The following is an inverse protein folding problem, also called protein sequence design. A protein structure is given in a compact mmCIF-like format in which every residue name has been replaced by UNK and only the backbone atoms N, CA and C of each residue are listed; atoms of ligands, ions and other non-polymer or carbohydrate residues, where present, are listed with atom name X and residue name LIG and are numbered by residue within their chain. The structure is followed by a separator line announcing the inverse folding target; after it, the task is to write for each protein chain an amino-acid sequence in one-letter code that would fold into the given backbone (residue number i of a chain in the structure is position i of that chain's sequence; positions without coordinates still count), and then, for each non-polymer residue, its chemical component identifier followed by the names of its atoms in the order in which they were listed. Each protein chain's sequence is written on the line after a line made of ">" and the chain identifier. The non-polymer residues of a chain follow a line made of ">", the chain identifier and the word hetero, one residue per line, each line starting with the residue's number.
data_IF_017019333096
#
_entry.id   IF_017019333096
#
_cell.length_a   1.000
_cell.length_b   1.000
_cell.length_c   1.000
_cell.angle_alpha   90.00
_cell.angle_beta   90.00
_cell.angle_gamma   90.00
#
_symmetry.space_group_name_H-M   'P 1'
#
loop_
_entity.id
_entity.type
_entity.pdbx_description
1 polymer ?
#
# COMPACT_ATOMS: atom_id res chain seq x y z
N UNK A 1 -6.61 36.97 10.43
CA UNK A 1 -7.41 36.77 9.28
C UNK A 1 -8.27 35.55 9.10
N UNK A 2 -9.48 35.92 8.83
CA UNK A 2 -10.32 34.93 8.73
C UNK A 2 -10.32 34.16 8.02
N UNK A 3 -10.58 33.04 7.68
CA UNK A 3 -10.39 32.27 6.61
C UNK A 3 -11.88 31.95 6.53
N UNK A 4 -11.66 32.46 5.01
CA UNK A 4 -12.92 32.06 4.20
C UNK A 4 -13.74 30.95 4.32
N UNK A 5 -14.84 30.79 4.69
CA UNK A 5 -15.72 29.48 4.89
C UNK A 5 -15.72 28.48 3.31
N UNK A 6 -14.67 27.89 3.17
CA UNK A 6 -14.23 27.26 1.84
C UNK A 6 -15.02 25.97 1.59
N UNK A 7 -16.09 25.47 1.48
CA UNK A 7 -16.77 24.19 1.46
C UNK A 7 -15.92 23.62 0.49
N UNK A 8 -16.21 22.50 0.45
CA UNK A 8 -15.52 21.63 -0.17
C UNK A 8 -16.66 21.73 -1.33
N UNK A 9 -15.90 21.52 -2.64
CA UNK A 9 -16.76 21.80 -4.31
C UNK A 9 -17.23 20.58 -4.21
N UNK A 10 -18.13 20.53 -4.29
CA UNK A 10 -18.87 18.98 -4.37
C UNK A 10 -18.30 18.60 -5.50
N UNK A 11 -18.83 16.98 -6.04
CA UNK A 11 -18.36 16.19 -7.41
C UNK A 11 -19.54 16.34 -8.23
N UNK A 12 -19.36 16.79 -8.94
CA UNK A 12 -20.85 16.76 -10.44
C UNK A 12 -20.28 15.24 -10.91
N UNK A 13 -21.60 14.79 -10.94
CA UNK A 13 -22.08 12.97 -11.63
C UNK A 13 -21.35 13.44 -13.25
N UNK A 14 -21.41 14.72 -13.89
CA UNK A 14 -21.18 14.60 -15.36
C UNK A 14 -20.11 14.80 -15.61
N UNK A 15 -19.15 15.11 -14.16
CA UNK A 15 -17.78 15.75 -14.41
C UNK A 15 -16.96 14.49 -13.75
N UNK A 16 -18.07 13.49 -12.93
CA UNK A 16 -17.15 12.32 -12.56
C UNK A 16 -16.96 11.14 -14.23
N UNK A 17 -18.68 11.07 -13.89
CA UNK A 17 -19.03 10.36 -15.57
C UNK A 17 -18.11 10.30 -16.53
N UNK A 18 -17.12 11.47 -17.05
CA UNK A 18 -16.98 12.13 -18.34
C UNK A 18 -14.73 11.29 -18.20
N UNK A 19 -14.62 11.77 -16.58
CA UNK A 19 -13.41 11.18 -15.90
C UNK A 19 -13.35 9.15 -16.35
N UNK A 20 -14.59 9.24 -15.51
CA UNK A 20 -14.72 7.81 -15.31
C UNK A 20 -14.93 6.94 -17.09
N UNK A 21 -15.48 7.45 -17.50
CA UNK A 21 -15.35 6.93 -19.36
C UNK A 21 -14.22 6.85 -20.10
N UNK A 22 -13.54 8.15 -19.97
CA UNK A 22 -12.04 8.48 -20.78
C UNK A 22 -11.17 7.43 -20.04
N UNK A 23 -11.00 7.03 -18.35
CA UNK A 23 -10.09 6.50 -17.76
C UNK A 23 -9.83 4.68 -18.04
N UNK A 24 -11.98 4.61 -18.18
CA UNK A 24 -12.40 3.04 -18.78
C UNK A 24 -11.85 2.53 -20.14
N UNK A 25 -11.87 3.47 -20.85
CA UNK A 25 -11.38 3.46 -22.19
C UNK A 25 -9.84 3.36 -22.44
N UNK A 26 -9.32 4.35 -21.75
CA UNK A 26 -7.73 4.13 -21.54
C UNK A 26 -7.34 3.97 -20.25
N UNK A 27 -7.75 2.23 -19.80
CA UNK A 27 -7.18 1.10 -18.66
C UNK A 27 -5.88 1.54 -18.19
N UNK A 28 -5.54 1.58 -19.86
CA UNK A 28 -4.10 0.92 -19.62
C UNK A 28 -2.86 1.98 -19.26
N UNK A 29 -3.34 3.64 -20.00
CA UNK A 29 -2.48 4.79 -18.99
C UNK A 29 -3.03 4.55 -17.90
N UNK A 30 -3.92 4.17 -17.32
CA UNK A 30 -4.26 4.29 -15.77
C UNK A 30 -3.59 3.39 -15.29
N UNK A 31 -3.52 2.14 -15.54
CA UNK A 31 -2.75 1.24 -14.77
C UNK A 31 -0.95 0.98 -14.77
N UNK A 32 -0.37 1.94 -16.27
CA UNK A 32 0.74 2.07 -15.72
C UNK A 32 1.12 3.30 -15.20
N UNK A 33 -0.08 4.23 -15.26
CA UNK A 33 0.69 6.04 -14.70
C UNK A 33 -0.42 6.62 -14.28
N UNK A 34 -1.27 6.32 -13.54
CA UNK A 34 -2.47 6.87 -13.00
C UNK A 34 -2.55 8.51 -12.94
N UNK A 35 -1.32 9.27 -12.61
CA UNK A 35 -1.49 10.50 -12.91
C UNK A 35 -1.73 11.16 -13.80
N UNK A 36 -0.56 10.60 -14.90
CA UNK A 36 -0.98 10.68 -16.29
C UNK A 36 -2.06 10.68 -17.42
N UNK A 37 -2.69 9.62 -16.71
CA UNK A 37 -4.46 9.16 -16.96
C UNK A 37 -5.23 10.69 -16.64
N UNK A 38 -5.11 10.87 -15.30
CA UNK A 38 -5.74 11.90 -15.14
C UNK A 38 -5.39 13.44 -15.32
N UNK A 39 -4.07 13.56 -15.99
CA UNK A 39 -4.10 14.66 -16.90
C UNK A 39 -4.26 14.63 -18.20
N UNK A 40 -4.30 13.87 -18.81
CA UNK A 40 -4.93 13.13 -20.03
C UNK A 40 -6.39 13.62 -20.06
N UNK A 41 -7.19 12.80 -18.96
CA UNK A 41 -8.83 12.93 -18.79
C UNK A 41 -8.92 14.46 -18.51
N UNK A 42 -8.01 15.12 -17.85
CA UNK A 42 -8.74 16.45 -17.52
C UNK A 42 -8.34 17.56 -18.76
N UNK A 43 -7.36 17.10 -19.52
CA UNK A 43 -7.20 17.99 -20.78
C UNK A 43 -8.58 17.43 -21.74
N UNK A 44 -8.90 16.37 -22.04
CA UNK A 44 -9.94 15.99 -22.58
C UNK A 44 -11.54 16.33 -21.93
N UNK A 45 -11.68 15.93 -20.47
CA UNK A 45 -13.18 16.61 -20.27
C UNK A 45 -13.35 18.09 -20.04
N UNK A 46 -11.93 18.84 -20.02
CA UNK A 46 -12.22 20.11 -19.39
C UNK A 46 -12.33 20.65 -18.12
N UNK A 47 -12.23 19.62 -17.45
CA UNK A 47 -12.82 19.86 -15.55
C UNK A 47 -11.82 20.86 -15.14
N UNK A 48 -12.05 21.43 -14.42
CA UNK A 48 -11.96 22.80 -13.39
C UNK A 48 -11.19 22.33 -12.28
N UNK A 49 -10.84 21.14 -12.03
CA UNK A 49 -10.18 20.61 -11.05
C UNK A 49 -8.79 20.45 -11.03
N UNK A 50 -7.91 20.17 -9.79
CA UNK A 50 -6.28 19.81 -10.35
C UNK A 50 -6.47 18.46 -10.15
N UNK A 51 -5.40 18.02 -10.85
CA UNK A 51 -4.55 16.45 -10.92
C UNK A 51 -4.75 15.57 -9.64
N UNK A 52 -4.51 16.28 -8.54
CA UNK A 52 -4.54 15.26 -7.21
C UNK A 52 -5.70 15.31 -6.82
N UNK A 53 -6.79 16.15 -6.96
CA UNK A 53 -7.80 16.01 -6.30
C UNK A 53 -8.76 14.86 -7.21
N UNK A 54 -8.73 14.79 -8.90
CA UNK A 54 -8.87 14.17 -9.58
C UNK A 54 -8.44 12.57 -9.19
N UNK A 55 -7.46 12.63 -9.01
CA UNK A 55 -6.85 11.03 -8.99
C UNK A 55 -7.13 10.81 -7.39
N UNK A 56 -7.30 11.65 -6.04
CA UNK A 56 -7.69 11.20 -5.32
C UNK A 56 -9.26 10.57 -4.83
N UNK A 57 -9.53 11.47 -6.17
CA UNK A 57 -11.31 10.87 -6.01
C UNK A 57 -11.90 9.64 -6.28
N UNK A 58 -11.00 9.48 -7.82
CA UNK A 58 -10.80 8.24 -8.64
C UNK A 58 -10.59 7.20 -8.01
N UNK A 59 -8.79 7.03 -7.17
CA UNK A 59 -8.51 6.18 -6.94
C UNK A 59 -9.58 5.40 -5.37
N UNK A 60 -10.19 6.67 -4.96
CA UNK A 60 -10.83 6.05 -3.26
C UNK A 60 -11.93 5.74 -3.94
N UNK A 61 -12.70 6.08 -5.02
CA UNK A 61 -14.08 5.14 -5.89
C UNK A 61 -13.54 3.76 -6.20
N UNK A 62 -12.44 3.43 -7.14
CA UNK A 62 -11.90 2.50 -7.24
C UNK A 62 -11.93 1.42 -6.41
N UNK A 63 -11.35 1.69 -4.72
CA UNK A 63 -10.96 1.06 -3.47
C UNK A 63 -12.37 0.62 -3.04
N UNK A 64 -13.19 1.33 -3.07
CA UNK A 64 -14.50 1.34 -2.18
C UNK A 64 -15.25 0.21 -3.25
N UNK A 65 -15.12 0.24 -4.30
CA UNK A 65 -15.50 -0.51 -5.20
C UNK A 65 -14.92 -2.48 -5.34
N UNK A 66 -13.75 -1.88 -5.35
CA UNK A 66 -12.65 -3.05 -4.78
C UNK A 66 -13.45 -3.83 -3.64
N UNK A 67 -13.63 -2.80 -2.41
CA UNK A 67 -13.48 -3.60 -1.36
C UNK A 67 -14.82 -4.51 -1.24
N UNK A 68 -16.04 -3.32 -1.87
CA UNK A 68 -17.24 -4.05 -1.80
C UNK A 68 -17.27 -5.32 -2.84
N UNK A 69 -16.61 -5.47 -3.86
CA UNK A 69 -16.53 -6.47 -4.76
C UNK A 69 -15.95 -7.90 -3.74
N UNK A 70 -15.31 -7.71 -2.94
CA UNK A 70 -14.58 -8.43 -2.02
C UNK A 70 -15.35 -9.06 -0.93
N UNK A 71 -16.24 -8.00 -0.65
CA UNK A 71 -16.84 -8.19 0.95
C UNK A 71 -18.35 -7.80 0.64
N UNK A 72 -18.88 -7.51 -0.36
CA UNK A 72 -20.18 -7.54 -0.08
C UNK A 72 -20.72 -6.01 0.55
N UNK A 73 -19.99 -5.29 0.97
CA UNK A 73 -20.40 -4.42 2.49
C UNK A 73 -20.44 -2.93 1.44
N UNK A 74 -21.30 -2.47 1.14
CA UNK A 74 -21.15 -0.72 0.66
C UNK A 74 -21.33 0.40 1.69
N UNK A 75 -20.38 1.08 1.25
CA UNK A 75 -19.72 1.91 2.28
C UNK A 75 -20.57 3.54 1.95
N UNK A 76 -20.27 4.51 2.69
CA UNK A 76 -20.98 5.54 2.81
C UNK A 76 -20.74 6.16 1.40
N UNK A 77 -20.09 6.41 0.21
CA UNK A 77 -19.75 6.80 -0.65
C UNK A 77 -21.09 6.77 -1.63
N UNK A 78 -22.08 7.83 -1.28
CA UNK A 78 -23.19 7.63 -2.02
C UNK A 78 -23.58 7.40 -3.27
N UNK A 79 -22.36 8.46 -3.75
CA UNK A 79 -22.34 8.91 -5.10
C UNK A 79 -22.06 7.56 -6.19
N UNK A 80 -21.64 6.41 -5.82
CA UNK A 80 -20.66 5.28 -6.40
C UNK A 80 -22.32 4.71 -6.81
N UNK A 81 -23.31 4.84 -5.76
CA UNK A 81 -24.42 3.60 -5.31
C UNK A 81 -25.70 4.61 -6.17
N UNK A 82 -25.64 5.83 -6.48
CA UNK A 82 -26.75 6.69 -6.74
C UNK A 82 -27.05 6.23 -8.34
N UNK A 83 -25.69 7.10 -9.14
CA UNK A 83 -25.82 6.76 -10.36
C UNK A 83 -25.32 5.05 -11.39
N UNK A 84 -26.00 4.52 -11.34
CA UNK A 84 -26.02 3.44 -12.34
C UNK A 84 -24.77 3.22 -13.35
N UNK A 85 -24.63 4.14 -14.30
CA UNK A 85 -23.40 4.68 -15.08
C UNK A 85 -21.94 4.42 -14.43
N UNK A 86 -21.74 4.88 -13.07
CA UNK A 86 -20.59 5.43 -12.17
C UNK A 86 -20.34 3.77 -11.51
N UNK A 87 -21.06 3.30 -11.39
CA UNK A 87 -21.08 1.43 -10.44
C UNK A 87 -20.89 0.70 -11.48
N UNK A 88 -21.09 0.74 -13.12
CA UNK A 88 -21.01 -0.09 -13.89
C UNK A 88 -19.59 0.31 -14.63
N UNK A 89 -19.21 1.95 -14.57
CA UNK A 89 -18.03 1.95 -15.56
C UNK A 89 -16.74 1.69 -13.51
N UNK A 90 -17.36 1.47 -12.38
CA UNK A 90 -16.24 1.27 -11.62
C UNK A 90 -16.22 -0.03 -11.90
N UNK A 91 -16.96 -1.13 -11.78
CA UNK A 91 -16.77 -2.63 -11.72
C UNK A 91 -16.07 -2.68 -13.07
N UNK A 92 -16.14 -2.40 -14.24
CA UNK A 92 -15.31 -2.93 -15.62
C UNK A 92 -14.24 -2.44 -15.20
N UNK A 93 -13.90 -1.52 -14.91
CA UNK A 93 -12.48 -1.19 -14.49
C UNK A 93 -11.98 -1.79 -13.21
N UNK A 94 -12.59 -2.13 -12.12
CA UNK A 94 -12.16 -3.27 -11.19
C UNK A 94 -12.10 -4.94 -11.73
N UNK A 95 -12.70 -5.06 -12.42
CA UNK A 95 -12.67 -6.54 -13.05
C UNK A 95 -11.68 -6.46 -13.67
N UNK A 96 -11.27 -5.49 -14.60
CA UNK A 96 -9.87 -5.91 -15.58
C UNK A 96 -8.77 -5.65 -14.80
N UNK A 97 -8.57 -4.82 -13.58
CA UNK A 97 -7.75 -4.90 -12.67
C UNK A 97 -7.22 -6.47 -11.92
N UNK A 98 -8.71 -7.15 -11.88
CA UNK A 98 -8.47 -8.50 -11.77
C UNK A 98 -7.85 -9.79 -12.42
N UNK A 99 -8.26 -9.29 -13.44
CA UNK A 99 -8.20 -10.25 -15.01
C UNK A 99 -6.38 -9.81 -15.27
N UNK A 100 -5.38 -9.24 -14.98
CA UNK A 100 -4.30 -8.48 -15.31
C UNK A 100 -3.70 -9.28 -13.97
N UNK A 101 -3.75 -8.54 -12.70
CA UNK A 101 -3.37 -9.79 -12.09
C UNK A 101 -3.14 -11.28 -11.76
N UNK A 102 -4.40 -11.84 -12.06
CA UNK A 102 -4.29 -13.03 -12.96
C UNK A 102 -3.15 -13.67 -13.76
N UNK A 103 -3.33 -13.16 -14.83
CA UNK A 103 -2.29 -13.18 -15.71
C UNK A 103 -0.78 -12.95 -15.76
N UNK A 104 -0.80 -11.65 -14.65
CA UNK A 104 0.93 -11.72 -14.21
C UNK A 104 1.17 -12.95 -13.53
N UNK A 105 0.24 -13.21 -12.22
CA UNK A 105 0.71 -14.16 -11.46
C UNK A 105 0.57 -15.98 -12.13
N UNK A 106 0.36 -16.01 -13.05
CA UNK A 106 0.31 -17.27 -14.39
C UNK A 106 1.73 -17.10 -15.14
N UNK A 107 1.65 -16.15 -15.46
CA UNK A 107 3.15 -15.81 -16.58
C UNK A 107 4.53 -15.60 -15.72
N UNK A 108 4.23 -15.68 -14.02
CA UNK A 108 5.01 -15.43 -13.55
C UNK A 108 5.77 -16.69 -12.42
N UNK A 109 4.79 -17.80 -12.90
CA UNK A 109 5.70 -18.97 -12.17
C UNK A 109 6.61 -19.67 -12.89
N UNK A 110 7.63 -18.88 -13.17
CA UNK A 110 9.20 -19.31 -13.33
C UNK A 110 9.75 -18.02 -13.38
N UNK A 111 10.28 -18.26 -12.07
CA UNK A 111 11.31 -17.62 -11.46
C UNK A 111 10.78 -16.21 -10.88
N UNK A 112 11.07 -16.59 -9.06
CA UNK A 112 10.78 -15.84 -8.36
C UNK A 112 11.44 -14.68 -8.01
N UNK A 113 11.46 -13.56 -7.44
CA UNK A 113 11.72 -12.65 -6.64
C UNK A 113 10.59 -11.57 -5.84
N UNK A 114 10.58 -12.06 -4.43
CA UNK A 114 9.48 -11.26 -3.58
C UNK A 114 10.33 -9.81 -3.98
N UNK A 115 9.43 -8.30 -4.54
CA UNK A 115 10.02 -7.08 -3.76
C UNK A 115 8.84 -6.90 -2.73
N UNK A 116 9.48 -6.26 -2.02
CA UNK A 116 8.87 -5.62 -0.11
C UNK A 116 8.94 -4.54 -0.83
N UNK A 117 7.86 -3.71 -0.23
CA UNK A 117 7.49 -2.55 -0.40
C UNK A 117 8.04 -1.79 1.09
N UNK A 118 9.22 -1.25 0.83
CA UNK A 118 9.41 -0.50 2.33
C UNK A 118 8.82 0.78 2.20
N UNK A 119 8.32 1.54 3.15
CA UNK A 119 7.93 2.51 3.76
C UNK A 119 9.24 3.39 3.75
N UNK A 120 9.07 4.67 3.06
CA UNK A 120 9.78 6.08 3.56
C UNK A 120 9.39 7.13 3.14
N UNK A 121 9.00 7.88 4.24
CA UNK A 121 8.47 9.33 4.43
C UNK A 121 9.38 10.32 3.50
N UNK A 122 9.09 10.91 3.23
CA UNK A 122 9.81 12.70 2.25
C UNK A 122 10.57 12.89 3.39
N UNK A 123 11.77 13.82 2.75
CA UNK A 123 12.55 14.87 3.58
C UNK A 123 13.54 15.35 2.52
N UNK A 124 13.48 16.10 1.55
CA UNK A 124 14.14 17.37 0.73
C UNK A 124 15.61 16.91 0.57
N UNK A 125 15.82 17.32 -0.73
CA UNK A 125 17.39 17.87 -1.21
C UNK A 125 18.11 17.09 -1.78
N UNK A 126 18.00 17.48 -3.28
CA UNK A 126 19.06 16.99 -4.14
C UNK A 126 20.25 16.92 -3.75
N UNK A 127 21.25 16.36 -4.25
CA UNK A 127 22.19 16.18 -5.47
C UNK A 127 22.86 15.05 -5.56
N UNK A 128 23.10 14.74 -7.33
CA UNK A 128 23.56 14.04 -8.21
C UNK A 128 25.11 13.32 -7.89
N UNK A 129 25.46 12.45 -7.79
CA UNK A 129 27.00 12.32 -8.55
C UNK A 129 27.23 10.56 -8.20
N UNK A 130 27.30 10.61 -9.38
CA UNK A 130 27.71 9.19 -9.77
C UNK A 130 28.21 8.26 -9.04
N UNK A 131 28.34 6.75 -9.14
CA UNK A 131 29.43 5.65 -8.76
C UNK A 131 28.76 4.30 -9.09
N UNK A 132 28.84 3.70 -10.31
CA UNK A 132 28.89 1.79 -10.01
C UNK A 132 30.04 1.27 -9.78
N UNK A 133 30.03 0.22 -8.80
CA UNK A 133 30.20 -0.96 -8.89
C UNK A 133 30.54 -1.83 -7.34
N UNK A 134 29.61 -2.74 -7.20
CA UNK A 134 29.55 -3.98 -7.45
C UNK A 134 30.75 -4.80 -5.97
N UNK A 135 30.42 -5.89 -5.48
CA UNK A 135 30.89 -6.82 -4.24
C UNK A 135 31.18 -6.47 -3.12
N UNK A 136 30.61 -7.77 -2.00
CA UNK A 136 29.83 -7.94 -0.57
C UNK A 136 31.49 -7.19 0.19
N UNK A 137 31.30 -6.85 1.60
CA UNK A 137 31.90 -7.52 2.56
C UNK A 137 31.47 -5.89 3.39
N UNK A 138 30.88 -5.69 4.20
CA UNK A 138 30.82 -4.29 5.19
C UNK A 138 31.81 -4.00 6.29
N UNK A 139 32.53 -3.88 6.07
CA UNK A 139 33.60 -3.91 7.06
C UNK A 139 33.27 -2.25 7.41
N UNK A 140 33.18 -2.13 9.05
CA UNK A 140 32.77 -1.01 9.62
C UNK A 140 33.94 -0.31 10.34
N UNK A 141 34.59 -0.01 9.70
CA UNK A 141 36.01 1.50 10.47
C UNK A 141 35.65 2.33 10.93
N UNK A 142 35.03 2.45 12.41
CA UNK A 142 35.23 3.62 12.93
C UNK A 142 36.74 4.62 12.87
N UNK A 143 36.60 5.32 11.76
CA UNK A 143 37.64 6.05 11.92
C UNK A 143 37.89 6.99 13.31
N UNK A 144 38.99 6.80 14.15
CA UNK A 144 39.49 8.26 14.83
C UNK A 144 40.02 8.78 14.10
N UNK A 145 39.48 10.25 14.82
CA UNK A 145 39.95 11.66 14.24
C UNK A 145 40.07 12.62 15.21
N UNK A 146 41.63 12.55 15.59
CA UNK A 146 41.75 13.65 16.29
C UNK A 146 42.42 14.84 15.57
N UNK A 147 42.64 15.81 15.95
CA UNK A 147 43.11 16.57 16.06
C UNK A 147 41.76 18.26 14.91
N UNK A 148 42.18 19.31 15.90
CA UNK A 148 41.79 20.77 14.95
C UNK A 148 43.12 21.66 15.45
N UNK A 149 43.89 22.33 14.92
CA UNK A 149 45.11 23.39 15.11
C UNK A 149 44.15 24.56 14.74
N UNK A 150 45.01 25.41 15.73
CA UNK A 150 45.00 26.86 15.04
C UNK A 150 46.45 27.51 15.02
N UNK A 151 46.51 28.38 14.17
CA UNK A 151 47.96 28.60 14.12
C UNK A 151 47.82 29.75 14.06
N UNK A 152 49.07 30.68 14.90
CA UNK A 152 49.39 32.19 14.06
C UNK A 152 50.75 32.02 15.50
N UNK A 153 51.74 32.93 14.38
CA UNK A 153 52.78 33.61 15.56
C UNK A 153 52.91 34.67 15.19
N UNK A 154 53.94 35.59 15.43
CA UNK A 154 55.09 36.16 16.15
C UNK A 154 55.35 36.16 16.97
N UNK A 155 56.93 35.87 17.14
CA UNK A 155 58.01 36.67 18.23
C UNK A 155 57.92 37.82 18.75
N UNK A 156 58.12 38.60 20.49
CA UNK A 156 59.02 38.95 21.00
C UNK A 156 59.43 38.08 22.36
N UNK A 157 60.84 38.47 22.16
CA UNK A 157 61.81 38.15 23.80
C UNK A 157 61.30 38.96 25.09
N UNK A 158 60.91 38.10 26.40
CA UNK A 158 62.41 39.06 27.45
C UNK A 158 62.67 38.14 28.50
N UNK A 159 63.60 38.06 29.21
CA UNK A 159 64.06 37.13 30.23
C UNK A 159 63.01 36.74 31.47
N UNK A 160 63.02 36.71 32.39
CA UNK A 160 64.23 35.69 33.68
C UNK A 160 62.98 34.35 34.45
N UNK A 161 63.11 33.37 34.78
CA UNK A 161 63.08 32.56 35.87
C UNK A 161 62.47 32.62 37.09
N UNK A 162 61.72 32.05 37.64
CA UNK A 162 61.70 31.92 39.18
C UNK A 162 60.45 31.25 39.82
N UNK A 163 60.49 29.76 40.57
CA UNK A 163 59.71 29.56 41.53
C UNK A 163 58.90 28.18 40.90
N UNK A 164 59.49 27.09 40.93
CA UNK A 164 58.34 26.55 41.69
C UNK A 164 57.79 26.85 42.74
N UNK A 165 55.97 27.00 43.01
CA UNK A 165 55.33 25.86 43.80
C UNK A 165 54.46 24.81 43.91
N UNK A 166 54.58 24.09 44.43
CA UNK A 166 53.71 23.06 44.61
C UNK A 166 52.58 22.89 45.04
N UNK A 167 51.36 22.94 44.46
CA UNK A 167 50.35 23.26 45.55
C UNK A 167 49.64 21.70 44.88
N UNK A 168 49.57 21.13 46.15
CA UNK A 168 48.57 19.48 46.74
C UNK A 168 47.71 19.54 45.58
N UNK A 169 47.50 17.75 45.28
CA UNK A 169 46.59 16.95 44.47
C UNK A 169 44.98 16.85 45.74
N UNK A 170 44.22 17.79 45.41
CA UNK A 170 42.98 17.98 46.08
C UNK A 170 42.37 16.97 45.21
N UNK A 171 42.27 15.41 45.76
CA UNK A 171 41.48 14.44 45.15
C UNK A 171 39.98 15.02 45.64
N UNK A 172 38.87 15.60 44.38
CA UNK A 172 37.53 15.82 44.58
C UNK A 172 37.36 13.86 44.27
N UNK A 173 37.26 13.49 45.49
CA UNK A 173 36.64 12.21 45.53
C UNK A 173 35.28 12.58 45.31
N UNK A 174 34.51 13.00 44.28
CA UNK A 174 33.04 12.87 43.60
C UNK A 174 32.57 11.14 43.90
N UNK A 175 32.02 11.16 45.20
CA UNK A 175 31.36 9.64 45.57
C UNK A 175 29.80 9.47 44.24
N UNK A 176 30.23 9.44 42.76
CA UNK A 176 29.02 8.79 41.90
C UNK A 176 28.13 8.05 43.01
N UNK A 177 27.20 8.22 42.93
CA UNK A 177 25.95 7.14 43.54
C UNK A 177 26.34 6.71 43.26
N UNK A 178 26.36 5.10 43.62
CA UNK A 178 26.32 4.19 43.13
C UNK A 178 24.74 3.53 42.82
N UNK A 179 24.21 3.47 41.57
CA UNK A 179 23.29 3.02 41.07
C UNK A 179 22.63 1.85 41.47
N UNK A 180 21.63 1.26 41.60
CA UNK A 180 21.32 -0.03 42.25
C UNK A 180 21.75 -0.93 40.84
N UNK A 181 21.50 -0.73 39.34
CA UNK A 181 21.71 -1.17 38.06
C UNK A 181 22.42 -1.48 37.54
N UNK A 182 23.08 -2.44 37.22
CA UNK A 182 24.27 -2.80 36.59
C UNK A 182 23.99 -2.46 34.81
N UNK A 183 24.56 -2.16 33.95
CA UNK A 183 24.76 -1.59 32.55
C UNK A 183 24.01 -2.94 31.81
N UNK A 184 24.25 -3.83 32.57
CA UNK A 184 24.56 -5.54 31.76
C UNK A 184 22.77 -6.23 32.12
N UNK A 185 22.68 -5.47 33.13
CA UNK A 185 21.11 -5.78 33.42
C UNK A 185 19.99 -4.95 32.96
N UNK A 186 20.36 -3.96 32.33
CA UNK A 186 19.24 -2.73 31.94
C UNK A 186 19.20 -3.88 30.59
N UNK A 187 20.29 -4.08 29.57
CA UNK A 187 20.25 -4.60 28.39
C UNK A 187 19.87 -5.99 28.77
N UNK A 188 19.73 -6.73 29.42
CA UNK A 188 18.72 -7.84 29.78
C UNK A 188 17.63 -7.97 29.53
N UNK A 189 17.06 -6.72 30.22
CA UNK A 189 16.15 -6.29 30.57
C UNK A 189 15.30 -5.86 29.31
N UNK A 190 15.65 -5.18 28.18
CA UNK A 190 15.34 -4.55 27.45
C UNK A 190 15.33 -5.38 26.32
N UNK A 191 16.33 -6.54 26.48
CA UNK A 191 16.16 -7.67 25.11
C UNK A 191 15.12 -8.42 25.10
N UNK A 192 15.15 -9.06 26.60
CA UNK A 192 13.71 -9.64 26.93
C UNK A 192 12.27 -8.80 26.72
N UNK A 193 12.37 -7.56 26.58
CA UNK A 193 11.17 -6.57 26.20
C UNK A 193 11.11 -6.96 24.53
N UNK A 194 11.89 -7.07 23.93
CA UNK A 194 11.97 -7.23 22.54
C UNK A 194 11.44 -8.34 22.32
N UNK A 195 12.13 -9.68 23.25
CA UNK A 195 11.11 -10.70 22.45
C UNK A 195 10.02 -11.03 22.89
N UNK A 196 9.58 -10.87 24.04
CA UNK A 196 8.40 -10.47 24.22
C UNK A 196 7.41 -9.92 22.83
N UNK A 197 7.92 -8.85 22.66
CA UNK A 197 7.31 -7.89 21.50
C UNK A 197 6.96 -8.99 20.12
N UNK A 198 8.50 -9.87 20.02
CA UNK A 198 8.51 -10.28 18.79
C UNK A 198 7.52 -11.62 18.80
N UNK A 199 7.72 -12.27 20.02
CA UNK A 199 6.36 -13.74 20.73
C UNK A 199 5.41 -12.75 20.24
N UNK A 200 4.69 -12.02 20.73
CA UNK A 200 3.16 -11.38 20.28
C UNK A 200 2.87 -11.35 19.01
N UNK A 201 4.13 -10.31 18.11
CA UNK A 201 4.08 -9.90 16.55
C UNK A 201 3.54 -11.47 16.18
N UNK A 202 4.28 -12.53 16.33
CA UNK A 202 4.26 -14.05 15.51
C UNK A 202 2.71 -14.87 16.24
N UNK A 203 2.47 -14.30 17.24
CA UNK A 203 1.50 -15.32 17.82
C UNK A 203 0.44 -14.15 16.94
N UNK A 204 0.21 -13.01 16.98
CA UNK A 204 -0.97 -12.49 16.00
C UNK A 204 -0.92 -12.99 14.69
N UNK A 205 0.38 -13.37 14.10
CA UNK A 205 0.68 -13.32 13.11
C UNK A 205 -0.07 -14.88 12.38
N UNK A 206 0.27 -15.76 13.26
CA UNK A 206 -0.49 -17.33 13.17
C UNK A 206 -1.85 -17.12 13.30
N UNK A 207 -2.11 -16.23 13.96
CA UNK A 207 -3.59 -16.52 14.31
C UNK A 207 -4.21 -15.68 13.09
N UNK A 208 -4.14 -14.63 12.89
CA UNK A 208 -4.55 -13.63 11.40
C UNK A 208 -4.37 -14.94 10.30
N UNK A 209 -3.44 -15.66 9.95
CA UNK A 209 -3.09 -16.61 8.87
C UNK A 209 -4.57 -17.41 8.80
N UNK A 210 -4.34 -18.59 10.14
CA UNK A 210 -5.19 -19.46 10.28
C UNK A 210 -6.71 -18.85 10.04
N UNK A 211 -7.18 -18.08 10.36
CA UNK A 211 -8.43 -17.12 10.18
C UNK A 211 -8.91 -16.97 8.71
N UNK A 212 -7.84 -16.08 8.02
CA UNK A 212 -7.67 -16.06 6.99
C UNK A 212 -7.74 -17.36 6.23
N UNK A 213 -6.99 -18.29 6.39
CA UNK A 213 -6.71 -19.70 5.05
C UNK A 213 -8.54 -20.39 5.72
N UNK A 214 -8.96 -20.54 6.72
CA UNK A 214 -10.09 -21.61 6.65
C UNK A 214 -11.48 -20.78 5.71
N UNK A 215 -11.45 -19.08 6.04
CA UNK A 215 -12.34 -18.53 5.60
C UNK A 215 -12.06 -18.57 3.86
N UNK A 216 -10.74 -18.77 3.50
CA UNK A 216 -10.78 -18.84 2.03
C UNK A 216 -10.90 -20.04 1.85
N UNK A 217 -10.74 -21.56 2.18
CA UNK A 217 -10.99 -22.78 1.83
C UNK A 217 -12.95 -22.54 2.08
N UNK A 218 -13.13 -21.81 2.93
CA UNK A 218 -14.65 -21.96 2.62
C UNK A 218 -15.76 -21.53 1.85
N UNK A 219 -14.95 -20.03 1.45
CA UNK A 219 -15.69 -19.23 0.50
C UNK A 219 -15.26 -20.40 -0.88
N UNK A 220 -14.15 -21.29 -1.22
CA UNK A 220 -13.83 -22.13 -2.51
C UNK A 220 -14.61 -23.27 -2.40
N UNK A 221 -15.36 -23.59 -1.28
CA UNK A 221 -15.78 -24.58 -1.56
C UNK A 221 -17.54 -24.57 -1.75
N UNK A 222 -17.53 -23.39 -0.87
CA UNK A 222 -19.22 -22.84 -1.71
C UNK A 222 -19.46 -22.43 -2.68
N UNK A 223 -18.20 -21.96 -3.41
CA UNK A 223 -17.96 -21.37 -4.93
C UNK A 223 -18.57 -22.99 -5.87
N UNK A 224 -17.35 -23.99 -5.60
CA UNK A 224 -17.86 -25.04 -6.16
C UNK A 224 -18.86 -25.62 -6.37
N UNK A 225 -19.61 -25.67 -5.03
CA UNK A 225 -20.96 -25.78 -4.78
C UNK A 225 -21.70 -25.03 -5.59
N UNK A 226 -21.71 -23.64 -5.72
CA UNK A 226 -22.75 -23.26 -6.18
C UNK A 226 -22.62 -23.54 -7.65
N UNK A 227 -21.51 -23.37 -8.22
CA UNK A 227 -21.34 -23.68 -9.82
C UNK A 227 -21.89 -25.40 -10.66
N UNK A 228 -21.86 -26.04 -9.34
CA UNK A 228 -22.35 -27.07 -9.53
C UNK A 228 -23.54 -27.52 -9.64
N UNK A 229 -24.71 -26.66 -8.57
CA UNK A 229 -25.76 -26.36 -8.67
C UNK A 229 -26.31 -25.82 -10.31
N UNK A 230 -25.26 -25.02 -10.24
CA UNK A 230 -25.95 -24.15 -11.58
C UNK A 230 -25.70 -24.66 -12.71
N UNK A 231 -24.95 -26.01 -12.73
CA UNK A 231 -24.62 -26.99 -13.78
C UNK A 231 -26.23 -27.63 -13.85
N UNK A 232 -26.53 -28.56 -12.70
CA UNK A 232 -27.48 -29.17 -12.52
C UNK A 232 -28.93 -28.25 -13.01
N UNK A 233 -29.24 -27.28 -12.89
CA UNK A 233 -30.27 -26.27 -13.09
C UNK A 233 -30.34 -25.69 -14.45
N UNK A 234 -28.95 -25.74 -15.13
CA UNK A 234 -29.09 -25.36 -16.24
C UNK A 234 -29.76 -26.88 -16.95
N UNK A 235 -29.27 -28.24 -16.74
CA UNK A 235 -29.56 -29.32 -17.31
C UNK A 235 -31.10 -29.78 -17.02
N UNK A 236 -31.75 -29.32 -16.46
CA UNK A 236 -33.00 -29.53 -15.79
C UNK A 236 -34.38 -28.31 -16.77
N UNK A 237 -33.61 -27.27 -16.89
CA UNK A 237 -34.23 -26.06 -17.79
C UNK A 237 -34.06 -26.86 -18.92
N UNK A 238 -33.05 -27.37 -19.56
CA UNK A 238 -32.87 -27.74 -21.16
C UNK A 238 -33.72 -28.79 -20.89
N UNK A 239 -33.85 -29.63 -20.21
CA UNK A 239 -34.84 -31.51 -20.33
C UNK A 239 -36.31 -30.78 -20.57
N UNK A 240 -36.12 -29.83 -19.49
CA UNK A 240 -37.89 -29.26 -19.63
C UNK A 240 -38.22 -29.03 -20.71
N UNK A 241 -37.10 -27.98 -21.88
CA UNK A 241 -37.35 -27.31 -23.25
C UNK A 241 -37.80 -28.37 -23.78
N UNK A 242 -37.16 -29.29 -23.75
CA UNK A 242 -37.33 -30.25 -24.66
C UNK A 242 -38.48 -31.20 -24.72
N UNK A 243 -38.47 -31.60 -23.44
CA UNK A 243 -40.10 -31.82 -23.73
C UNK A 243 -41.19 -31.14 -23.53
N UNK A 244 -41.13 -29.57 -23.60
CA UNK A 244 -42.09 -28.62 -23.87
C UNK A 244 -42.51 -28.55 -25.78
N UNK A 245 -41.27 -28.72 -25.85
CA UNK A 245 -40.74 -28.90 -27.93
C UNK A 245 -41.78 -29.83 -27.67
N UNK A 246 -41.15 -30.87 -27.85
CA UNK A 246 -42.02 -32.60 -28.24
C UNK A 246 -43.76 -32.07 -27.86
N UNK A 247 -44.02 -31.62 -26.95
CA UNK A 247 -45.58 -31.26 -26.50
C UNK A 247 -46.14 -30.64 -27.51
N UNK A 248 -45.36 -29.30 -28.19
CA UNK A 248 -45.97 -28.55 -28.94
C UNK A 248 -46.03 -28.93 -30.61
N UNK A 249 -45.32 -30.12 -31.02
CA UNK A 249 -45.23 -30.64 -32.30
C UNK A 249 -46.02 -31.79 -32.24
N UNK A 250 -46.74 -32.32 -30.73
CA UNK A 250 -47.88 -33.36 -30.75
C UNK A 250 -48.92 -32.70 -31.00
N UNK A 251 -49.05 -31.32 -30.39
CA UNK A 251 -50.34 -30.41 -30.71
C UNK A 251 -50.73 -30.26 -32.19
N UNK A 252 -49.59 -29.92 -32.77
CA UNK A 252 -49.84 -29.14 -34.01
C UNK A 252 -50.02 -30.39 -35.51
N UNK A 253 -49.41 -32.00 -34.64
CA UNK A 253 -49.77 -33.27 -35.37
C UNK A 253 -51.62 -33.46 -35.26
N UNK A 254 -51.91 -32.90 -34.45
CA UNK A 254 -53.39 -33.39 -33.62
C UNK A 254 -54.56 -32.49 -34.52
N UNK A 255 -54.28 -31.19 -34.50
CA UNK A 255 -54.92 -30.00 -35.40
C UNK A 255 -54.70 -30.75 -36.83
N UNK A 256 -54.04 -30.99 -37.37
CA UNK A 256 -53.40 -30.94 -38.86
C UNK A 256 -54.82 -32.67 -39.67
N UNK A 257 -55.00 -33.75 -38.61
CA UNK A 257 -55.73 -34.91 -38.91
C UNK A 257 -56.95 -34.35 -38.54
#
# INVERSE_FOLDING_TARGET
>A
MPRENYKPKRWDLSELIQILSYINTHFELWYENPHVACTKSMETTKTSRGIKSVYGKVHRMIKVMDDYLKTGKKSCDMVIWEDKRIYEMLEKICTRFNERKGQESESSTKKGKKRGRKRRNELTGGIEKDTIIINGNVVMNKKVKLTTSIEEAPQTTNEEPRESREIAAGQLNLSIPSVPFSVEMIDELYNKQIQKAEHHVQELLNLSKNSIDVRYKEVRDLTAQIFQRQSELKKMIDEVNDKVEKLKDFKLLKVTM
#
